data_IF_234840714171
#
_entry.id   IF_234840714171
#
_cell.length_a   1.000
_cell.length_b   1.000
_cell.length_c   1.000
_cell.angle_alpha   90.00
_cell.angle_beta   90.00
_cell.angle_gamma   90.00
#
_symmetry.space_group_name_H-M   'P 1'
#
loop_
_entity.id
_entity.type
_entity.pdbx_description
1 polymer ?
#
# COMPACT_ATOMS: atom_id res chain seq x y z
N UNK A 1 -0.80 -32.01 -45.13
CA UNK A 1 -2.54 -32.03 -45.78
C UNK A 1 -3.48 -31.41 -44.62
N UNK A 2 -3.75 -30.11 -45.52
CA UNK A 2 -4.12 -28.84 -44.14
C UNK A 2 -6.19 -28.99 -44.76
N UNK A 3 -6.76 -29.38 -44.00
CA UNK A 3 -8.19 -29.69 -44.32
C UNK A 3 -8.73 -28.21 -44.44
N UNK A 4 -9.03 -27.62 -44.88
CA UNK A 4 -9.66 -26.35 -44.86
C UNK A 4 -11.24 -26.48 -44.92
N UNK A 5 -11.79 -26.62 -43.83
CA UNK A 5 -13.24 -26.28 -43.49
C UNK A 5 -13.73 -25.29 -43.60
N UNK A 6 -14.18 -25.30 -45.19
CA UNK A 6 -15.25 -24.32 -45.65
C UNK A 6 -16.43 -24.47 -45.02
N UNK A 7 -16.90 -23.30 -43.57
CA UNK A 7 -18.27 -23.18 -42.56
C UNK A 7 -18.88 -22.64 -44.07
N UNK A 8 -20.18 -23.56 -44.29
CA UNK A 8 -21.31 -22.28 -45.71
C UNK A 8 -22.18 -22.04 -44.47
N UNK A 9 -22.28 -20.65 -44.27
CA UNK A 9 -23.30 -20.01 -43.47
C UNK A 9 -24.59 -20.42 -44.72
N UNK A 10 -25.83 -21.02 -44.09
CA UNK A 10 -27.35 -21.14 -44.93
C UNK A 10 -27.91 -20.10 -44.08
N UNK A 11 -27.80 -18.93 -45.10
CA UNK A 11 -28.52 -17.83 -45.04
C UNK A 11 -29.71 -18.21 -45.10
N UNK A 12 -30.65 -18.64 -44.11
CA UNK A 12 -32.23 -18.83 -44.50
C UNK A 12 -32.43 -17.21 -43.91
N UNK A 13 -33.50 -16.44 -44.74
CA UNK A 13 -33.71 -15.20 -44.18
C UNK A 13 -35.01 -15.77 -43.01
N UNK A 14 -35.15 -14.47 -41.68
CA UNK A 14 -35.93 -14.53 -40.80
C UNK A 14 -36.96 -13.73 -41.16
N UNK A 15 -37.79 -13.95 -41.31
CA UNK A 15 -38.84 -13.24 -41.22
C UNK A 15 -39.48 -12.59 -39.97
N UNK A 16 -39.27 -11.38 -39.37
CA UNK A 16 -39.13 -10.79 -38.16
C UNK A 16 -40.97 -10.19 -38.32
N UNK A 17 -41.61 -10.25 -37.67
CA UNK A 17 -42.93 -9.57 -36.89
C UNK A 17 -42.88 -7.97 -36.95
N UNK A 18 -43.49 -6.98 -37.26
CA UNK A 18 -43.30 -5.77 -36.96
C UNK A 18 -43.38 -5.77 -34.91
N UNK A 19 -44.23 -6.68 -34.19
CA UNK A 19 -43.91 -6.53 -32.92
C UNK A 19 -42.91 -6.99 -32.16
N UNK A 20 -42.26 -8.37 -32.87
CA UNK A 20 -40.77 -8.40 -32.57
C UNK A 20 -39.94 -7.26 -33.13
N UNK A 21 -39.49 -6.60 -34.10
CA UNK A 21 -39.08 -5.73 -34.28
C UNK A 21 -39.66 -3.91 -33.07
N UNK A 22 -40.37 -4.13 -32.96
CA UNK A 22 -40.69 -3.02 -31.57
C UNK A 22 -40.07 -3.59 -30.17
N UNK A 23 -40.12 -4.38 -29.93
CA UNK A 23 -39.75 -5.40 -28.87
C UNK A 23 -38.33 -4.70 -28.60
N UNK A 24 -37.47 -5.40 -29.93
CA UNK A 24 -35.93 -5.73 -29.60
C UNK A 24 -35.28 -3.88 -30.04
N UNK A 25 -36.43 -3.50 -30.43
CA UNK A 25 -36.29 -1.75 -30.03
C UNK A 25 -36.52 -1.26 -29.29
N UNK A 26 -36.82 -1.23 -28.08
CA UNK A 26 -37.59 -1.23 -26.69
C UNK A 26 -36.49 -1.92 -26.23
N UNK A 27 -36.43 -2.69 -25.94
CA UNK A 27 -34.61 -3.69 -25.23
C UNK A 27 -33.07 -2.61 -25.96
N UNK A 28 -33.19 -2.47 -27.07
CA UNK A 28 -31.91 -2.18 -27.21
C UNK A 28 -32.17 -0.38 -26.53
N UNK A 29 -33.22 0.66 -26.71
CA UNK A 29 -33.37 1.95 -25.85
C UNK A 29 -32.95 1.60 -24.23
N UNK A 30 -33.73 0.50 -23.59
CA UNK A 30 -33.10 -0.06 -21.94
C UNK A 30 -31.77 -0.65 -22.15
N UNK A 31 -30.88 -1.07 -22.45
CA UNK A 31 -29.83 -1.46 -22.97
C UNK A 31 -28.93 -0.17 -22.88
N UNK A 32 -29.25 0.59 -23.99
CA UNK A 32 -28.35 2.18 -24.26
C UNK A 32 -28.62 3.20 -22.34
N UNK A 33 -30.10 2.83 -21.93
CA UNK A 33 -30.16 3.53 -20.94
C UNK A 33 -29.22 3.16 -19.70
N UNK A 34 -29.24 1.28 -19.48
CA UNK A 34 -28.38 0.88 -18.63
C UNK A 34 -26.97 1.13 -18.71
N UNK A 35 -26.73 1.50 -20.41
CA UNK A 35 -25.05 1.19 -20.37
C UNK A 35 -24.63 2.80 -19.73
N UNK A 36 -25.71 3.79 -19.79
CA UNK A 36 -25.51 5.41 -19.44
C UNK A 36 -25.37 5.55 -17.79
N UNK A 37 -25.95 4.83 -16.89
CA UNK A 37 -26.55 4.17 -15.53
C UNK A 37 -24.76 3.61 -15.29
N UNK A 38 -24.91 2.79 -15.74
CA UNK A 38 -23.58 2.01 -15.70
C UNK A 38 -21.93 3.01 -15.70
N UNK A 39 -22.12 3.85 -17.17
CA UNK A 39 -21.18 4.88 -16.76
C UNK A 39 -21.25 6.06 -15.70
N UNK A 40 -22.07 6.34 -15.64
CA UNK A 40 -22.41 7.05 -14.51
C UNK A 40 -21.69 6.96 -12.92
N UNK A 41 -22.14 5.59 -12.45
CA UNK A 41 -21.97 4.80 -11.47
C UNK A 41 -20.45 4.18 -11.24
N UNK A 42 -19.59 4.17 -12.43
CA UNK A 42 -18.14 3.80 -12.71
C UNK A 42 -17.68 5.10 -12.43
N UNK A 43 -18.10 6.44 -12.63
CA UNK A 43 -17.08 7.54 -12.62
C UNK A 43 -17.66 8.00 -11.34
N UNK A 44 -18.69 7.48 -10.38
CA UNK A 44 -18.21 7.96 -9.50
C UNK A 44 -18.37 7.03 -8.20
N UNK A 45 -18.13 5.95 -8.01
CA UNK A 45 -16.92 4.37 -7.67
C UNK A 45 -15.41 5.08 -7.56
N UNK A 46 -15.04 5.44 -9.19
CA UNK A 46 -13.85 5.51 -8.77
C UNK A 46 -13.33 7.12 -8.51
N UNK A 47 -13.93 8.21 -8.24
CA UNK A 47 -13.82 9.02 -7.91
C UNK A 47 -14.09 9.23 -6.60
N UNK A 48 -14.76 8.42 -5.75
CA UNK A 48 -14.75 7.73 -4.29
C UNK A 48 -13.88 6.86 -4.09
N UNK A 49 -13.04 6.07 -4.62
CA UNK A 49 -12.17 5.12 -4.65
C UNK A 49 -11.02 6.07 -4.24
N UNK A 50 -10.70 7.26 -5.37
CA UNK A 50 -9.55 8.06 -5.47
C UNK A 50 -9.62 9.36 -4.02
N UNK A 51 -10.71 9.52 -3.22
CA UNK A 51 -11.10 10.25 -2.59
C UNK A 51 -10.73 9.24 -1.22
N UNK A 52 -10.56 8.05 -0.95
CA UNK A 52 -10.59 7.00 0.00
C UNK A 52 -9.27 6.80 -0.14
N UNK A 53 -8.25 6.45 -0.98
CA UNK A 53 -6.92 6.54 -1.18
C UNK A 53 -6.51 8.37 -0.70
N UNK A 54 -6.57 8.59 -0.77
CA UNK A 54 -6.18 10.12 -0.52
C UNK A 54 -6.24 10.47 1.09
N UNK A 55 -7.55 9.92 1.93
CA UNK A 55 -7.85 9.85 3.08
C UNK A 55 -6.77 8.86 3.82
N UNK A 56 -6.37 7.80 2.96
CA UNK A 56 -5.76 6.58 3.39
C UNK A 56 -4.12 7.13 3.57
N UNK A 57 -3.95 7.19 2.68
CA UNK A 57 -2.67 8.80 2.04
C UNK A 57 -2.27 9.32 3.48
N UNK A 58 -3.42 10.39 3.86
CA UNK A 58 -2.90 11.33 4.59
C UNK A 58 -2.97 10.79 6.50
N UNK A 59 -3.64 9.80 6.73
CA UNK A 59 -3.58 8.59 7.72
C UNK A 59 -2.42 7.85 8.24
N UNK A 60 -2.14 7.26 6.96
CA UNK A 60 -0.94 6.10 7.06
C UNK A 60 -0.02 6.63 6.40
N UNK A 61 0.38 7.59 5.00
CA UNK A 61 1.34 7.91 4.13
C UNK A 61 2.33 8.27 5.99
N UNK A 62 3.48 7.82 5.22
CA UNK A 62 4.85 8.33 5.89
C UNK A 62 5.29 9.67 5.95
N UNK A 63 5.32 10.55 6.73
CA UNK A 63 5.24 11.84 7.63
C UNK A 63 6.53 12.31 6.63
N UNK A 64 7.65 11.88 5.88
CA UNK A 64 9.02 12.04 6.04
C UNK A 64 9.24 12.01 4.71
N UNK A 65 8.48 12.54 3.76
CA UNK A 65 8.38 12.82 2.57
C UNK A 65 7.36 13.65 2.05
N UNK A 66 6.60 14.64 2.74
CA UNK A 66 6.31 15.64 2.34
C UNK A 66 7.08 17.04 1.20
N UNK A 67 7.98 16.31 0.54
CA UNK A 67 8.80 17.15 -0.56
C UNK A 67 7.36 18.52 -1.47
N UNK A 68 6.85 19.36 -0.42
CA UNK A 68 6.10 19.96 -1.30
C UNK A 68 6.32 20.73 -2.56
N UNK A 69 5.28 21.09 -3.72
CA UNK A 69 6.00 21.68 -4.32
C UNK A 69 7.13 22.90 -4.58
N UNK A 70 7.48 23.36 -3.11
CA UNK A 70 8.19 24.10 -3.08
C UNK A 70 9.84 23.64 -3.13
N UNK A 71 9.69 22.38 -2.86
CA UNK A 71 10.83 21.77 -2.80
C UNK A 71 11.84 21.74 -4.22
N UNK A 72 11.04 22.34 -5.62
CA UNK A 72 11.41 22.35 -6.47
C UNK A 72 12.57 23.60 -6.68
N UNK A 73 12.12 24.53 -5.80
CA UNK A 73 13.33 25.40 -5.16
C UNK A 73 14.65 25.24 -4.78
N UNK A 74 14.73 24.13 -3.83
CA UNK A 74 15.66 23.02 -3.10
C UNK A 74 16.77 22.48 -4.37
N UNK A 75 16.51 22.33 -5.59
CA UNK A 75 17.68 22.36 -6.35
C UNK A 75 18.52 23.77 -6.22
N UNK A 76 19.78 23.92 -5.62
CA UNK A 76 20.43 24.45 -5.23
C UNK A 76 21.70 24.64 -6.25
N UNK A 77 21.26 25.15 -7.28
CA UNK A 77 22.04 25.42 -8.77
C UNK A 77 23.09 26.27 -8.47
N UNK A 78 23.01 26.85 -7.22
CA UNK A 78 23.89 28.38 -6.89
C UNK A 78 25.03 28.00 -7.16
N UNK A 79 25.80 26.73 -7.14
CA UNK A 79 27.35 26.29 -7.41
C UNK A 79 27.31 26.03 -8.97
N UNK A 80 26.25 25.84 -9.74
CA UNK A 80 26.46 25.63 -11.39
C UNK A 80 26.14 26.74 -11.64
N UNK A 81 25.75 27.83 -11.31
CA UNK A 81 25.60 29.19 -11.75
C UNK A 81 26.61 30.10 -11.77
N UNK A 82 27.11 29.58 -10.44
CA UNK A 82 28.75 30.51 -10.42
C UNK A 82 29.81 30.07 -10.69
N UNK A 83 29.54 28.61 -11.57
CA UNK A 83 30.83 28.07 -12.12
C UNK A 83 31.59 28.55 -13.46
N UNK A 84 32.91 28.52 -13.54
CA UNK A 84 33.37 29.19 -14.58
C UNK A 84 32.98 28.85 -16.16
N UNK A 85 32.34 29.94 -16.66
CA UNK A 85 32.10 29.46 -17.89
C UNK A 85 33.35 30.46 -18.59
N UNK A 86 33.46 30.21 -20.77
CA UNK A 86 34.38 30.49 -21.24
C UNK A 86 34.12 31.86 -21.17
N UNK A 87 33.50 33.06 -20.38
CA UNK A 87 33.69 33.78 -20.50
C UNK A 87 33.76 34.64 -19.17
N UNK A 88 33.71 33.70 -17.65
CA UNK A 88 34.18 34.05 -17.34
C UNK A 88 35.51 33.70 -16.22
N UNK A 89 36.41 34.54 -15.84
CA UNK A 89 38.13 33.73 -15.74
C UNK A 89 37.16 32.55 -13.75
N UNK A 90 38.21 31.84 -14.17
CA UNK A 90 38.13 30.57 -12.39
C UNK A 90 38.84 31.93 -11.92
N UNK A 91 37.84 32.05 -10.27
CA UNK A 91 38.13 32.39 -9.11
C UNK A 91 39.98 32.17 -8.48
N UNK A 92 40.51 32.70 -8.48
CA UNK A 92 41.79 33.22 -8.19
C UNK A 92 41.74 32.32 -6.93
N UNK A 93 42.39 31.53 -6.92
CA UNK A 93 42.83 30.39 -5.42
C UNK A 93 43.19 31.74 -4.24
N UNK A 94 42.88 32.33 -3.95
CA UNK A 94 44.11 33.00 -3.08
C UNK A 94 44.69 32.00 -2.11
N UNK A 95 46.00 31.80 -2.80
CA UNK A 95 46.97 30.77 -1.88
C UNK A 95 47.72 31.67 -0.78
N UNK A 96 47.02 30.91 -0.22
CA UNK A 96 47.19 32.07 1.95
C UNK A 96 46.55 31.44 2.51
N UNK A 97 45.09 30.15 2.03
CA UNK A 97 44.39 30.30 3.70
C UNK A 97 44.63 29.39 4.15
N UNK A 98 45.29 29.00 5.21
CA UNK A 98 46.19 28.21 6.04
C UNK A 98 44.90 27.20 6.39
N UNK A 99 45.42 25.94 5.84
CA UNK A 99 44.45 24.41 6.50
C UNK A 99 43.86 24.12 7.70
N UNK A 100 42.88 24.71 7.92
CA UNK A 100 42.14 24.94 9.50
C UNK A 100 41.79 23.06 9.92
N UNK A 101 42.65 22.71 10.61
CA UNK A 101 42.33 21.56 11.18
C UNK A 101 41.19 21.36 12.36
N UNK A 102 40.02 21.43 11.52
CA UNK A 102 38.51 21.11 12.76
C UNK A 102 38.35 19.76 14.02
N UNK A 103 38.70 20.12 14.95
CA UNK A 103 38.42 18.92 16.04
C UNK A 103 37.65 18.47 15.81
N UNK A 104 37.45 16.62 15.84
CA UNK A 104 36.26 15.71 15.72
C UNK A 104 35.52 15.88 17.17
N UNK A 105 34.21 16.79 16.74
CA UNK A 105 32.97 16.94 18.08
C UNK A 105 32.79 15.43 18.56
N UNK A 106 33.03 15.19 20.00
CA UNK A 106 32.27 14.32 20.68
C UNK A 106 31.32 14.48 21.35
N UNK A 107 29.49 13.66 20.68
CA UNK A 107 28.40 13.69 20.93
C UNK A 107 28.30 13.07 22.50
N UNK A 108 27.80 13.15 23.55
CA UNK A 108 27.05 12.68 24.28
C UNK A 108 25.90 11.72 23.98
N UNK A 109 25.97 10.24 24.16
CA UNK A 109 24.78 9.18 23.87
C UNK A 109 23.67 10.12 24.58
N UNK A 110 22.66 10.63 24.02
CA UNK A 110 21.21 11.29 24.55
C UNK A 110 20.27 9.58 24.46
N UNK A 111 20.78 9.65 25.66
CA UNK A 111 19.78 8.63 26.43
C UNK A 111 18.60 9.45 27.17
N UNK A 112 17.63 8.56 27.40
CA UNK A 112 16.52 9.12 28.36
C UNK A 112 17.13 9.08 29.89
N UNK A 113 16.84 9.80 31.02
CA UNK A 113 17.62 9.97 32.38
C UNK A 113 16.87 8.38 32.71
N UNK A 114 17.62 7.38 33.61
CA UNK A 114 17.03 6.33 33.91
C UNK A 114 15.90 7.20 35.22
N UNK A 115 14.90 6.15 35.33
CA UNK A 115 13.66 6.62 36.27
C UNK A 115 14.58 6.34 38.04
N UNK A 116 13.75 7.59 38.75
CA UNK A 116 14.37 7.62 39.63
C UNK A 116 13.96 6.60 41.04
N UNK A 117 15.15 5.88 40.87
CA UNK A 117 14.49 4.61 42.09
C UNK A 117 13.76 4.90 43.46
N UNK A 118 13.74 6.08 43.89
CA UNK A 118 12.48 6.13 44.62
C UNK A 118 11.34 6.15 44.23
N UNK A 119 11.05 5.84 43.15
CA UNK A 119 9.61 5.64 42.94
C UNK A 119 9.10 4.63 43.02
N UNK A 120 7.85 4.34 43.37
CA UNK A 120 7.41 3.00 43.80
C UNK A 120 7.41 2.35 42.65
N UNK A 121 7.46 0.80 42.63
CA UNK A 121 7.53 0.02 41.06
C UNK A 121 7.37 -0.98 42.04
N UNK A 122 5.62 -1.33 41.85
CA UNK A 122 4.39 -1.97 41.46
C UNK A 122 4.58 -3.15 40.86
N UNK A 123 5.11 -4.60 41.09
CA UNK A 123 5.78 -5.53 39.90
C UNK A 123 4.17 -6.11 39.71
N UNK A 124 3.40 -5.85 39.08
CA UNK A 124 1.68 -6.68 38.33
C UNK A 124 1.89 -7.98 37.67
N UNK A 125 2.19 -9.01 38.31
CA UNK A 125 2.24 -10.25 37.20
C UNK A 125 0.76 -10.65 37.36
N UNK A 126 0.44 -10.58 35.72
CA UNK A 126 -0.94 -10.97 35.19
C UNK A 126 -0.49 -12.68 34.85
N UNK A 127 -1.19 -13.47 35.65
CA UNK A 127 -1.27 -15.11 35.71
C UNK A 127 -2.22 -15.85 34.54
N UNK A 128 -1.99 -16.28 33.63
CA UNK A 128 -3.42 -16.67 33.05
C UNK A 128 -4.30 -18.07 33.77
N UNK A 129 -5.23 -17.89 34.45
CA UNK A 129 -6.30 -18.92 34.71
C UNK A 129 -6.10 -20.32 33.95
N UNK A 130 -6.36 -21.29 35.31
CA UNK A 130 -5.77 -22.27 34.58
C UNK A 130 -6.65 -23.19 33.73
N UNK A 131 -7.60 -22.49 33.76
CA UNK A 131 -8.60 -22.91 32.54
C UNK A 131 -8.33 -22.74 31.16
N UNK A 132 -7.31 -21.65 30.98
CA UNK A 132 -6.42 -20.67 29.53
C UNK A 132 -5.15 -21.02 29.41
N UNK A 133 -4.95 -22.34 30.56
CA UNK A 133 -3.39 -22.58 30.31
C UNK A 133 -3.57 -23.97 29.29
N UNK A 134 -4.45 -24.41 28.39
CA UNK A 134 -4.50 -25.38 27.90
C UNK A 134 -4.88 -24.64 26.66
N UNK A 135 -4.69 -25.58 25.08
CA UNK A 135 -4.74 -24.77 24.17
C UNK A 135 -6.11 -25.73 23.30
N UNK A 136 -6.94 -24.62 22.91
CA UNK A 136 -8.59 -25.40 22.60
C UNK A 136 -8.20 -26.19 21.48
N UNK A 137 -7.24 -25.84 20.57
CA UNK A 137 -7.00 -26.95 19.29
C UNK A 137 -6.51 -28.05 19.70
N UNK A 138 -5.19 -28.40 20.53
CA UNK A 138 -4.74 -29.44 20.60
C UNK A 138 -4.69 -30.27 21.74
N UNK A 139 -5.19 -29.69 22.86
CA UNK A 139 -5.79 -29.80 24.44
C UNK A 139 -3.96 -29.82 24.98
N UNK A 140 -3.16 -29.51 24.48
CA UNK A 140 -2.05 -29.77 25.07
C UNK A 140 -1.64 -28.41 25.97
N UNK A 141 -0.67 -28.30 27.50
CA UNK A 141 -0.39 -27.49 28.21
C UNK A 141 0.53 -26.42 27.97
N UNK A 142 0.06 -25.18 27.85
CA UNK A 142 0.83 -24.17 27.55
C UNK A 142 2.40 -23.81 28.54
N UNK A 143 3.29 -23.73 27.91
CA UNK A 143 4.32 -23.41 28.48
C UNK A 143 4.42 -21.94 28.59
N UNK A 144 4.95 -21.19 29.88
CA UNK A 144 4.96 -20.28 29.65
C UNK A 144 6.12 -19.87 29.67
N UNK A 145 6.69 -18.25 28.93
CA UNK A 145 7.69 -18.10 28.27
C UNK A 145 7.30 -17.00 28.65
N UNK A 146 8.99 -16.49 28.88
CA UNK A 146 9.35 -15.13 29.80
C UNK A 146 8.89 -14.23 29.61
N UNK A 147 7.93 -13.31 28.23
CA UNK A 147 7.60 -12.42 27.52
C UNK A 147 6.70 -12.61 26.97
N UNK A 148 5.52 -12.26 28.08
CA UNK A 148 3.98 -12.15 27.46
C UNK A 148 3.49 -12.54 26.30
N UNK A 149 4.00 -13.62 25.80
CA UNK A 149 3.81 -14.20 24.25
C UNK A 149 3.80 -15.55 24.70
N UNK A 150 2.52 -16.09 25.00
CA UNK A 150 2.49 -17.88 25.08
C UNK A 150 1.99 -18.41 23.79
N UNK A 151 3.27 -18.99 23.32
CA UNK A 151 3.20 -19.21 21.51
C UNK A 151 2.79 -21.18 22.14
N UNK A 152 1.95 -21.48 20.86
CA UNK A 152 1.77 -23.19 21.06
C UNK A 152 2.72 -23.62 20.51
N UNK A 153 3.71 -24.31 21.03
CA UNK A 153 4.95 -24.79 19.99
C UNK A 153 4.65 -26.14 19.56
N UNK A 154 3.17 -26.47 19.04
CA UNK A 154 3.17 -27.49 18.49
C UNK A 154 2.73 -27.37 17.21
N UNK A 155 2.17 -26.06 16.74
CA UNK A 155 1.84 -25.67 15.34
C UNK A 155 2.93 -25.52 14.30
N UNK A 156 3.41 -25.58 13.37
CA UNK A 156 4.03 -25.10 12.10
C UNK A 156 3.24 -24.40 11.35
N UNK A 157 2.64 -23.47 12.07
CA UNK A 157 2.21 -22.44 11.41
C UNK A 157 3.07 -21.38 10.61
N UNK A 158 2.63 -21.89 9.18
CA UNK A 158 3.47 -21.29 8.26
C UNK A 158 3.17 -19.79 8.02
N UNK A 159 3.67 -18.35 8.26
CA UNK A 159 3.81 -16.94 8.90
C UNK A 159 2.32 -16.48 7.40
N UNK A 160 2.03 -16.99 6.47
CA UNK A 160 0.90 -16.81 4.98
C UNK A 160 -0.25 -17.01 5.89
N UNK A 161 -1.01 -17.39 6.60
CA UNK A 161 -2.14 -17.82 7.19
C UNK A 161 -3.11 -16.69 7.85
N UNK A 162 -2.69 -16.02 8.29
CA UNK A 162 -3.50 -14.51 9.35
C UNK A 162 -3.95 -13.73 8.35
N UNK A 163 -3.60 -13.93 7.30
CA UNK A 163 -4.68 -12.74 6.77
C UNK A 163 -5.44 -13.50 5.23
N UNK A 164 -6.30 -14.55 5.54
CA UNK A 164 -6.67 -15.30 4.36
C UNK A 164 -8.15 -16.04 4.36
N UNK A 165 -8.95 -15.14 5.42
CA UNK A 165 -9.99 -15.91 5.52
C UNK A 165 -11.30 -14.74 5.65
N UNK A 166 -11.10 -14.21 4.29
CA UNK A 166 -12.14 -12.88 4.05
C UNK A 166 -12.40 -12.50 2.76
N UNK A 167 -11.79 -13.84 1.51
CA UNK A 167 -12.01 -13.64 0.32
C UNK A 167 -12.16 -14.87 -0.59
N UNK A 168 -13.11 -15.82 0.01
CA UNK A 168 -12.89 -16.85 -0.62
C UNK A 168 -14.61 -16.83 -1.91
N UNK A 169 -15.12 -15.47 -1.60
CA UNK A 169 -16.26 -15.82 -2.72
C UNK A 169 -15.73 -14.43 -3.73
N UNK A 170 -15.10 -15.20 -4.88
CA UNK A 170 -14.70 -14.38 -6.15
C UNK A 170 -14.64 -15.75 -7.24
N UNK A 171 -15.64 -15.69 -7.70
CA UNK A 171 -15.58 -16.55 -9.00
C UNK A 171 -14.84 -15.69 -10.35
N UNK A 172 -13.78 -16.51 -10.42
CA UNK A 172 -13.44 -16.14 -11.79
C UNK A 172 -12.18 -15.58 -12.26
N UNK A 173 -10.63 -15.88 -11.94
CA UNK A 173 -10.12 -15.77 -13.23
C UNK A 173 -9.53 -16.98 -13.63
N UNK A 174 -9.54 -16.77 -15.34
CA UNK A 174 -8.53 -17.77 -15.48
C UNK A 174 -7.25 -16.93 -16.18
N UNK A 175 -6.42 -18.05 -16.75
CA UNK A 175 -4.69 -18.00 -16.73
C UNK A 175 -4.35 -16.61 -16.35
#
# INVERSE_FOLDING_TARGET
>A
MTSTVKSAMSSTPVTITAAELQLLRNAAKERDALKGKLRVVTVERDLLLERLKAFQRKLFGATSEVRGSQQKDLFLNEAETLAPTAATLPAQEEEGTPEIEVAGHKRKKRGRKPLDPALPRVPMRHELPESERVCQHDGQALVEMDLSEILCLGHNMSPRSMYATQNQDQPGRRP
#
